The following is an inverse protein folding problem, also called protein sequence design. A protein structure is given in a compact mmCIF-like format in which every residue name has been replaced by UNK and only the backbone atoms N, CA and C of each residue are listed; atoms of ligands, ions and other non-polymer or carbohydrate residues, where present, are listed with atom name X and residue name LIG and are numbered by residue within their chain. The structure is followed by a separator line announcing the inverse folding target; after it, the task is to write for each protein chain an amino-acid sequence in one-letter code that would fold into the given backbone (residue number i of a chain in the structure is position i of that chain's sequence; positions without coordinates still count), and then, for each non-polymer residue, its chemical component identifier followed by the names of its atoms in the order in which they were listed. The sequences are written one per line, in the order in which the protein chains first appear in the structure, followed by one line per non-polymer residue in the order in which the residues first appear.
data_IF_232696154637
#
_entry.id   IF_232696154637
#
_cell.length_a   1.000
_cell.length_b   1.000
_cell.length_c   1.000
_cell.angle_alpha   90.00
_cell.angle_beta   90.00
_cell.angle_gamma   90.00
#
_symmetry.space_group_name_H-M   'P 1'
#
loop_
_entity.id
_entity.type
_entity.pdbx_description
1 polymer ?
#
# COMPACT_ATOMS: atom_id res chain seq x y z
N UNK A 1 16.08 1.21 23.52
CA UNK A 1 14.87 1.59 23.26
C UNK A 1 14.54 0.58 21.97
N UNK A 2 14.20 0.98 20.50
CA UNK A 2 13.84 0.29 19.42
C UNK A 2 13.95 -1.12 19.96
N UNK A 3 15.24 -1.33 20.01
CA UNK A 3 16.09 -2.90 20.36
C UNK A 3 14.82 -3.91 21.64
N UNK A 4 14.49 -2.98 22.60
CA UNK A 4 13.95 -3.73 23.86
C UNK A 4 12.63 -3.40 23.69
N UNK A 5 12.12 -2.67 22.86
CA UNK A 5 10.80 -3.25 22.41
C UNK A 5 10.31 -3.58 21.27
N UNK A 6 11.09 -4.00 20.30
CA UNK A 6 10.93 -5.30 19.71
C UNK A 6 10.99 -6.32 20.37
N UNK A 7 12.07 -6.72 21.40
CA UNK A 7 11.91 -7.61 22.18
C UNK A 7 10.87 -8.03 22.90
N UNK A 8 10.13 -7.13 23.61
CA UNK A 8 9.09 -7.01 24.54
C UNK A 8 8.02 -7.77 23.22
N UNK A 9 8.20 -6.93 22.16
CA UNK A 9 6.62 -7.53 21.18
C UNK A 9 7.15 -8.76 20.61
N UNK A 10 8.14 -9.59 20.47
CA UNK A 10 8.76 -10.42 20.30
C UNK A 10 8.17 -11.95 21.21
N UNK A 11 7.98 -11.60 22.26
CA UNK A 11 7.61 -12.48 23.31
C UNK A 11 6.29 -12.85 23.68
N UNK A 12 5.54 -12.36 22.87
CA UNK A 12 4.40 -13.07 22.53
C UNK A 12 4.10 -13.96 21.73
N UNK A 13 4.50 -13.97 20.31
CA UNK A 13 4.07 -15.11 19.15
C UNK A 13 5.21 -15.28 18.52
N UNK A 14 6.50 -14.48 18.89
CA UNK A 14 7.95 -14.48 17.72
C UNK A 14 7.62 -14.32 16.70
N UNK A 15 6.75 -13.46 16.21
CA UNK A 15 6.18 -12.68 15.12
C UNK A 15 6.84 -11.05 14.92
N UNK A 16 8.36 -10.74 15.77
CA UNK A 16 8.20 -9.39 15.88
C UNK A 16 10.20 -9.48 15.51
N UNK A 17 10.76 -8.42 14.22
CA UNK A 17 11.97 -8.75 13.84
C UNK A 17 12.86 -7.35 13.72
N UNK A 18 13.95 -7.03 14.25
CA UNK A 18 14.77 -5.87 13.74
C UNK A 18 15.30 -6.13 12.49
N UNK A 19 15.16 -5.13 11.30
CA UNK A 19 16.15 -4.89 9.96
C UNK A 19 16.82 -3.87 9.77
N UNK A 20 17.56 -3.70 8.80
CA UNK A 20 18.45 -2.89 8.60
C UNK A 20 18.48 -2.56 7.35
N UNK A 21 18.82 -1.41 6.80
CA UNK A 21 19.39 -1.04 5.52
C UNK A 21 21.20 -1.52 5.21
N UNK A 22 21.99 -1.65 4.18
CA UNK A 22 23.57 -2.15 4.02
C UNK A 22 24.14 -0.91 4.47
N UNK A 23 24.33 -0.48 5.38
CA UNK A 23 25.51 0.25 5.55
C UNK A 23 26.66 0.16 6.95
N UNK A 24 26.23 -1.38 7.07
CA UNK A 24 27.41 -1.93 7.66
C UNK A 24 27.88 -3.17 7.47
N UNK A 25 29.23 -3.60 7.11
CA UNK A 25 30.09 -4.55 7.07
C UNK A 25 29.75 -5.97 7.52
N UNK A 26 29.62 -6.81 6.63
CA UNK A 26 29.45 -8.29 7.77
C UNK A 26 30.14 -8.72 7.91
N UNK A 27 31.04 -8.49 9.04
CA UNK A 27 32.15 -8.41 9.85
C UNK A 27 32.72 -10.02 9.70
N UNK A 28 31.43 -10.64 10.92
CA UNK A 28 31.17 -11.98 11.49
C UNK A 28 31.16 -12.97 10.84
N UNK A 29 31.31 -13.02 9.15
CA UNK A 29 30.49 -13.81 8.23
C UNK A 29 31.45 -15.14 7.72
N UNK A 30 32.78 -14.87 8.19
CA UNK A 30 34.19 -15.46 8.35
C UNK A 30 33.86 -15.99 10.13
N UNK A 31 34.20 -18.03 9.86
CA UNK A 31 34.17 -18.76 11.57
C UNK A 31 35.17 -17.80 12.44
N UNK A 32 36.53 -17.08 12.32
CA UNK A 32 37.52 -16.64 12.46
C UNK A 32 36.97 -15.32 13.48
N UNK A 33 35.83 -14.75 13.21
CA UNK A 33 35.03 -13.74 13.54
C UNK A 33 33.66 -13.63 14.06
N UNK A 34 33.10 -15.23 14.21
CA UNK A 34 31.86 -15.33 14.32
C UNK A 34 31.35 -14.37 15.77
N UNK A 35 32.24 -14.13 16.61
CA UNK A 35 31.61 -13.15 17.65
C UNK A 35 31.62 -12.01 17.51
N UNK A 36 32.39 -11.47 16.28
CA UNK A 36 32.07 -9.95 16.43
C UNK A 36 30.80 -9.25 16.09
N UNK A 37 30.31 -8.53 16.43
CA UNK A 37 29.15 -7.75 16.19
C UNK A 37 29.13 -6.62 14.80
N UNK A 38 28.69 -7.10 14.00
CA UNK A 38 28.00 -6.35 12.33
C UNK A 38 28.03 -4.81 12.49
N UNK A 39 26.80 -4.83 12.68
CA UNK A 39 26.04 -3.77 13.41
C UNK A 39 25.74 -2.78 14.51
N UNK A 40 27.34 -1.89 14.54
CA UNK A 40 27.58 -1.02 15.25
C UNK A 40 27.25 0.50 15.43
N UNK A 41 26.55 0.73 16.21
CA UNK A 41 26.43 2.22 16.38
C UNK A 41 26.82 2.91 18.25
N UNK A 42 27.57 3.56 18.15
CA UNK A 42 28.75 3.71 19.27
C UNK A 42 27.87 4.56 20.01
N UNK A 43 27.75 5.63 19.56
CA UNK A 43 26.71 6.63 19.96
C UNK A 43 25.39 6.22 21.23
N UNK A 44 24.99 5.25 21.11
CA UNK A 44 23.79 4.76 21.95
C UNK A 44 24.39 3.23 22.35
N UNK A 45 25.53 2.85 22.58
CA UNK A 45 25.94 1.52 22.48
C UNK A 45 25.03 0.00 22.27
N UNK A 46 24.99 0.12 21.23
CA UNK A 46 24.20 -0.76 20.09
C UNK A 46 25.20 -1.24 19.40
N UNK A 47 24.97 -2.43 19.33
CA UNK A 47 25.93 -3.53 18.90
C UNK A 47 25.00 -5.18 18.47
N UNK A 48 25.17 -5.49 17.27
CA UNK A 48 24.67 -6.82 16.78
C UNK A 48 24.63 -7.31 15.71
N UNK A 49 24.56 -8.49 15.08
CA UNK A 49 24.90 -9.55 14.21
C UNK A 49 23.68 -9.46 13.34
N UNK A 50 24.52 -9.08 11.96
CA UNK A 50 23.88 -9.51 10.30
C UNK A 50 23.37 -11.14 11.00
N UNK A 51 22.06 -11.17 9.92
CA UNK A 51 21.31 -12.36 10.06
C UNK A 51 21.92 -13.79 9.17
N UNK A 52 22.69 -13.78 8.83
CA UNK A 52 23.38 -13.91 7.49
C UNK A 52 24.19 -15.48 7.50
N UNK A 53 23.98 -16.60 8.27
CA UNK A 53 24.05 -17.98 8.13
C UNK A 53 23.20 -18.95 8.01
N UNK A 54 23.41 -19.77 7.37
CA UNK A 54 22.92 -21.12 6.46
C UNK A 54 21.18 -21.00 6.38
N UNK A 55 20.68 -20.12 7.14
CA UNK A 55 19.12 -20.46 6.74
C UNK A 55 17.89 -19.84 5.95
N UNK A 56 18.44 -18.79 5.24
CA UNK A 56 17.88 -18.06 4.49
C UNK A 56 16.95 -17.04 4.86
N UNK A 57 15.49 -17.48 4.22
CA UNK A 57 14.15 -17.40 4.97
C UNK A 57 13.55 -17.64 5.92
N UNK A 58 14.30 -18.90 6.31
CA UNK A 58 13.60 -19.13 7.44
C UNK A 58 14.19 -18.87 8.72
N UNK A 59 15.58 -17.70 8.60
CA UNK A 59 16.13 -17.66 9.62
C UNK A 59 14.73 -16.67 10.69
N UNK A 60 13.63 -16.08 9.70
CA UNK A 60 12.60 -15.50 10.53
C UNK A 60 11.72 -15.99 11.37
N UNK A 61 11.50 -17.01 11.36
CA UNK A 61 11.08 -17.55 11.87
C UNK A 61 11.29 -18.49 13.12
N UNK A 62 12.82 -18.35 13.45
CA UNK A 62 13.89 -18.85 14.50
C UNK A 62 13.34 -17.79 15.79
N UNK A 63 13.37 -18.80 17.01
CA UNK A 63 13.02 -18.45 18.49
C UNK A 63 14.30 -17.05 18.28
N UNK A 64 15.70 -17.40 18.17
CA UNK A 64 16.63 -16.80 19.02
C UNK A 64 17.05 -15.82 17.46
N UNK A 65 16.13 -15.83 16.35
CA UNK A 65 16.71 -14.71 15.35
C UNK A 65 16.20 -13.77 15.61
N UNK A 66 15.56 -12.95 17.00
CA UNK A 66 15.38 -11.80 17.29
C UNK A 66 16.51 -10.95 17.72
N UNK A 67 17.78 -11.82 17.82
CA UNK A 67 18.49 -11.47 18.70
C UNK A 67 20.03 -10.64 17.66
N UNK A 68 19.54 -10.63 16.23
CA UNK A 68 19.99 -10.31 14.81
C UNK A 68 19.18 -9.44 13.91
N UNK A 69 20.34 -8.82 13.77
CA UNK A 69 19.25 -8.38 12.65
C UNK A 69 19.22 -8.76 10.83
N UNK A 70 17.98 -8.53 10.58
CA UNK A 70 17.73 -8.72 8.92
C UNK A 70 17.76 -7.86 8.14
N UNK A 71 18.40 -8.22 6.89
CA UNK A 71 17.76 -7.29 5.53
C UNK A 71 17.21 -7.56 4.68
N UNK A 72 16.91 -7.44 3.49
CA UNK A 72 15.80 -6.80 2.63
C UNK A 72 15.70 -8.61 2.12
N UNK A 73 16.80 -8.79 1.90
CA UNK A 73 16.46 -10.63 1.04
C UNK A 73 16.07 -11.42 2.02
N UNK A 74 16.05 -11.29 3.53
CA UNK A 74 15.51 -12.25 4.97
C UNK A 74 14.29 -11.96 5.55
N UNK A 75 13.92 -11.16 4.83
CA UNK A 75 12.51 -9.98 5.20
C UNK A 75 11.62 -10.09 3.72
N UNK A 76 11.75 -11.04 2.82
CA UNK A 76 11.06 -10.90 1.39
C UNK A 76 10.08 -12.26 1.50
N UNK A 77 8.78 -12.46 1.21
CA UNK A 77 7.98 -13.25 1.10
C UNK A 77 7.24 -13.65 2.96
N UNK A 78 7.49 -13.13 3.74
CA UNK A 78 6.81 -13.13 5.53
C UNK A 78 6.83 -12.52 6.07
N UNK A 79 5.37 -12.41 6.51
CA UNK A 79 5.21 -11.37 7.70
C UNK A 79 5.14 -11.07 8.63
N UNK A 80 5.63 -10.04 9.56
CA UNK A 80 5.72 -9.84 10.87
C UNK A 80 4.43 -9.27 11.75
N UNK A 81 4.35 -9.81 12.78
CA UNK A 81 3.46 -8.53 13.25
C UNK A 81 3.42 -6.93 13.65
N UNK A 82 5.25 -6.75 13.93
CA UNK A 82 5.83 -5.71 14.33
C UNK A 82 6.79 -5.74 13.65
N UNK A 83 7.93 -4.74 12.90
CA UNK A 83 9.56 -4.40 12.80
C UNK A 83 10.04 -3.28 13.04
N UNK A 84 11.29 -3.61 13.70
CA UNK A 84 11.97 -2.20 13.88
C UNK A 84 13.11 -2.03 12.62
N UNK A 85 12.90 -0.93 11.85
CA UNK A 85 13.82 -0.89 11.22
C UNK A 85 15.10 0.94 11.48
N UNK A 86 16.05 0.25 11.55
CA UNK A 86 17.26 1.27 11.51
C UNK A 86 17.99 1.10 10.21
N UNK A 87 17.49 2.60 10.05
CA UNK A 87 17.85 3.75 8.94
C UNK A 87 19.21 3.87 9.28
N UNK A 88 20.42 3.42 7.97
CA UNK A 88 21.61 3.84 8.32
C UNK A 88 21.63 5.77 7.85
N UNK A 89 23.18 5.70 7.98
CA UNK A 89 23.10 6.99 6.87
C UNK A 89 23.13 7.62 5.47
N UNK A 90 22.79 6.21 5.15
CA UNK A 90 22.60 6.32 2.95
C UNK A 90 21.50 6.82 2.72
N UNK A 91 20.28 7.33 3.74
CA UNK A 91 19.48 7.90 3.89
C UNK A 91 19.25 8.96 4.85
N UNK A 92 19.37 10.66 4.33
CA UNK A 92 19.88 11.59 5.41
C UNK A 92 18.52 12.45 5.08
N UNK A 93 18.03 13.38 5.77
CA UNK A 93 17.25 14.67 5.37
C UNK A 93 17.97 15.50 5.86
N UNK A 94 17.66 16.61 4.75
CA UNK A 94 18.52 18.31 4.61
C UNK A 94 17.26 18.88 3.97
N UNK A 95 17.72 20.37 4.36
CA UNK A 95 16.63 21.11 3.13
C UNK A 95 15.54 20.74 2.69
N UNK A 96 14.91 20.61 3.38
CA UNK A 96 13.32 20.18 3.39
C UNK A 96 13.01 18.50 2.73
N UNK A 97 14.29 17.61 1.83
CA UNK A 97 13.92 16.97 1.47
C UNK A 97 14.99 15.50 2.01
N UNK A 98 14.60 14.30 2.02
CA UNK A 98 15.57 13.31 1.93
C UNK A 98 16.73 13.22 0.38
N UNK A 99 17.82 12.61 0.52
CA UNK A 99 18.56 12.84 0.16
C UNK A 99 19.42 11.26 0.20
N UNK A 100 19.30 10.70 -0.70
CA UNK A 100 20.21 9.32 -0.84
C UNK A 100 21.70 10.08 -1.01
N UNK A 101 22.44 9.01 0.43
CA UNK A 101 23.88 9.02 0.53
C UNK A 101 25.08 7.89 0.44
N UNK A 102 24.63 7.51 -1.14
CA UNK A 102 25.84 6.37 -1.34
C UNK A 102 26.75 5.78 -0.92
N UNK A 103 27.49 6.53 -0.34
CA UNK A 103 29.14 6.55 -0.05
C UNK A 103 28.66 5.58 1.64
N UNK A 104 27.71 5.89 1.99
CA UNK A 104 27.84 5.25 3.31
C UNK A 104 27.40 4.60 3.31
N UNK A 105 27.15 3.84 2.46
CA UNK A 105 27.03 2.12 2.29
C UNK A 105 28.27 1.00 2.54
N UNK A 106 27.90 -0.06 3.05
CA UNK A 106 28.89 -1.07 3.13
C UNK A 106 29.23 -1.55 1.73
N UNK A 107 30.90 -1.37 2.23
CA UNK A 107 32.12 -1.84 0.28
C UNK A 107 31.67 -3.08 0.40
N UNK A 108 30.59 -4.08 0.99
CA UNK A 108 30.34 -5.37 1.14
C UNK A 108 28.58 -5.39 0.38
N UNK A 109 28.50 -4.69 -0.01
CA UNK A 109 26.62 -3.91 -0.67
C UNK A 109 27.28 -4.45 -2.31
N UNK A 110 26.55 -5.66 -2.68
CA UNK A 110 26.32 -5.70 -4.03
C UNK A 110 25.61 -4.93 -4.90
N UNK A 111 24.38 -4.02 -4.02
CA UNK A 111 23.61 -3.61 -5.02
C UNK A 111 23.92 -2.14 -5.57
N UNK A 112 24.61 -1.86 -5.13
CA UNK A 112 25.45 -0.57 -5.27
C UNK A 112 26.62 -1.00 -6.64
N UNK A 113 27.21 -2.07 -6.79
CA UNK A 113 27.94 -2.92 -7.74
C UNK A 113 27.90 -2.07 -8.99
N UNK A 114 29.05 -0.93 -9.62
CA UNK A 114 29.52 -0.52 -10.66
C UNK A 114 29.04 0.94 -10.74
N UNK A 115 28.10 1.19 -9.33
CA UNK A 115 28.05 2.87 -9.16
C UNK A 115 28.88 3.80 -9.45
N UNK A 116 29.99 3.74 -8.98
CA UNK A 116 31.12 4.27 -9.45
C UNK A 116 31.58 4.55 -10.59
N UNK A 117 31.61 3.56 -11.17
CA UNK A 117 31.55 3.61 -12.92
C UNK A 117 30.59 4.48 -13.67
N UNK A 118 29.46 3.77 -13.46
CA UNK A 118 28.39 4.49 -13.53
C UNK A 118 28.08 6.25 -13.62
N UNK A 119 28.56 6.76 -12.39
CA UNK A 119 28.68 7.54 -11.77
C UNK A 119 29.80 8.23 -13.08
N UNK A 120 30.48 8.22 -13.80
CA UNK A 120 31.11 8.77 -14.03
C UNK A 120 30.69 8.76 -16.21
N UNK A 121 30.39 8.02 -16.00
CA UNK A 121 29.39 7.86 -17.41
C UNK A 121 28.35 8.37 -17.85
N UNK A 122 26.95 8.18 -16.59
CA UNK A 122 26.13 9.22 -17.06
C UNK A 122 25.56 9.44 -15.40
N UNK A 123 26.05 10.59 -14.87
CA UNK A 123 25.74 11.19 -13.26
C UNK A 123 24.32 11.05 -12.71
N UNK A 124 23.58 11.46 -13.89
CA UNK A 124 22.24 11.60 -13.47
C UNK A 124 21.17 10.20 -13.27
N UNK A 125 21.98 9.49 -13.66
CA UNK A 125 20.97 8.29 -14.33
C UNK A 125 21.43 7.28 -13.01
N UNK A 126 22.99 7.46 -12.81
CA UNK A 126 23.92 6.85 -11.63
C UNK A 126 22.95 6.92 -10.10
N UNK A 127 22.76 8.67 -9.92
CA UNK A 127 22.08 8.84 -8.60
C UNK A 127 20.45 8.91 -8.96
N UNK A 128 19.59 8.94 -9.80
CA UNK A 128 18.43 8.33 -9.88
C UNK A 128 18.23 6.66 -9.42
N UNK A 129 19.38 5.96 -10.35
CA UNK A 129 18.85 4.58 -10.08
C UNK A 129 19.76 3.73 -8.53
N UNK A 130 20.02 4.43 -7.84
CA UNK A 130 21.01 4.74 -6.94
C UNK A 130 19.86 5.14 -5.49
N UNK A 131 19.27 6.10 -5.85
CA UNK A 131 18.50 6.31 -4.87
C UNK A 131 17.72 6.18 -4.67
N UNK A 132 16.74 5.38 -6.07
CA UNK A 132 15.65 4.33 -6.02
C UNK A 132 15.63 2.87 -5.28
N UNK A 133 16.99 2.41 -5.34
CA UNK A 133 17.28 1.29 -4.55
C UNK A 133 17.71 1.74 -3.56
N UNK A 134 18.17 2.30 -2.43
CA UNK A 134 18.16 3.43 -1.41
C UNK A 134 16.95 3.15 -0.89
N UNK A 135 15.90 3.99 -1.21
CA UNK A 135 14.35 4.15 -1.14
C UNK A 135 13.67 3.00 -1.23
N UNK A 136 13.65 2.25 -2.23
CA UNK A 136 12.92 0.54 -2.32
C UNK A 136 13.72 -0.45 -1.21
N UNK A 137 14.56 -0.15 -0.85
CA UNK A 137 15.10 -0.75 0.17
C UNK A 137 14.28 -0.65 1.74
N UNK A 138 14.47 0.62 2.10
CA UNK A 138 13.85 0.92 2.79
C UNK A 138 12.04 0.87 3.27
N UNK A 139 11.69 1.55 1.54
CA UNK A 139 9.90 0.99 1.58
C UNK A 139 9.66 -0.68 1.91
N UNK A 140 10.38 -1.35 1.41
CA UNK A 140 10.46 -2.66 1.28
C UNK A 140 10.68 -3.21 3.34
N UNK A 141 11.82 -2.70 3.58
CA UNK A 141 11.38 -2.80 4.87
C UNK A 141 10.72 -2.09 5.99
N UNK A 142 9.91 -1.38 5.73
CA UNK A 142 9.14 -0.76 6.57
C UNK A 142 7.58 -0.97 6.35
N UNK A 143 7.88 -1.86 5.00
CA UNK A 143 6.48 -3.02 5.35
C UNK A 143 6.38 -3.96 5.39
N UNK A 144 6.52 -4.65 5.94
CA UNK A 144 6.97 -6.28 6.63
C UNK A 144 6.11 -5.84 7.96
N UNK A 145 5.93 -4.40 8.87
CA UNK A 145 4.89 -4.86 9.67
C UNK A 145 3.56 -5.05 9.69
N UNK A 146 2.92 -6.38 9.55
CA UNK A 146 1.51 -5.89 9.39
C UNK A 146 0.40 -5.01 10.66
N UNK A 147 1.04 -4.82 11.84
CA UNK A 147 0.41 -4.50 12.94
C UNK A 147 1.44 -2.80 13.43
N UNK A 148 2.11 -2.82 13.05
CA UNK A 148 3.28 -1.76 13.44
C UNK A 148 4.66 -1.70 12.60
N UNK A 149 5.05 -0.44 12.68
CA UNK A 149 6.45 -0.20 12.22
C UNK A 149 7.24 0.56 13.24
N UNK A 150 8.22 0.25 13.95
CA UNK A 150 9.23 1.20 14.49
C UNK A 150 10.23 1.88 13.64
N UNK A 151 11.07 3.14 13.61
CA UNK A 151 11.82 3.08 12.88
C UNK A 151 12.94 3.87 14.06
N UNK A 152 14.14 3.78 13.56
CA UNK A 152 15.42 4.24 14.34
C UNK A 152 16.22 4.52 13.06
N UNK A 153 16.72 6.34 13.06
CA UNK A 153 17.59 6.52 11.28
C UNK A 153 18.71 7.18 12.83
N UNK A 154 19.76 6.74 12.57
CA UNK A 154 21.55 6.98 12.96
C UNK A 154 21.45 8.45 12.85
N UNK A 155 21.01 9.04 12.01
CA UNK A 155 21.34 10.76 11.95
C UNK A 155 19.83 11.26 12.47
N UNK A 156 20.97 12.38 13.05
CA UNK A 156 19.55 13.11 14.41
C UNK A 156 18.36 13.99 13.43
N UNK A 157 18.90 14.53 12.17
CA UNK A 157 18.17 15.10 11.32
C UNK A 157 16.88 14.39 10.86
N UNK A 158 17.58 13.04 10.12
CA UNK A 158 16.47 12.40 9.66
C UNK A 158 15.17 12.04 10.54
N UNK A 159 15.88 11.27 12.09
CA UNK A 159 15.11 10.93 12.86
C UNK A 159 14.08 11.63 13.12
N UNK A 160 14.61 12.85 13.57
CA UNK A 160 13.51 14.13 13.87
C UNK A 160 12.66 14.54 12.63
N UNK A 161 13.06 14.65 11.80
CA UNK A 161 12.06 14.51 10.62
C UNK A 161 10.88 13.05 10.47
N UNK A 162 11.96 12.30 10.84
CA UNK A 162 10.57 11.22 10.60
C UNK A 162 9.73 10.85 11.90
N UNK A 163 10.21 11.21 13.41
CA UNK A 163 9.24 11.64 13.91
C UNK A 163 8.03 12.74 14.37
N UNK A 164 8.46 13.79 13.56
CA UNK A 164 7.81 15.01 13.34
C UNK A 164 6.42 14.54 12.52
N UNK A 165 7.03 13.77 11.11
CA UNK A 165 5.89 12.65 10.22
C UNK A 165 4.99 12.24 10.99
N UNK A 166 5.57 11.15 11.67
CA UNK A 166 4.74 10.35 13.00
C UNK A 166 3.56 10.76 13.55
N UNK A 167 4.05 12.22 14.24
CA UNK A 167 3.17 13.13 14.88
C UNK A 167 2.19 13.65 14.02
N UNK A 168 2.63 14.02 13.15
CA UNK A 168 1.68 15.32 12.25
C UNK A 168 0.26 13.75 11.96
N UNK A 169 0.78 12.60 11.65
CA UNK A 169 -0.18 11.80 11.12
C UNK A 169 -0.81 11.53 12.32
N UNK A 170 -0.18 11.18 13.27
CA UNK A 170 -0.81 10.74 14.22
C UNK A 170 -1.60 11.65 14.84
N UNK A 171 -1.85 13.29 14.86
CA UNK A 171 -2.66 13.89 15.55
C UNK A 171 -3.50 14.01 14.61
N UNK A 172 -3.34 14.13 12.81
CA UNK A 172 -4.50 13.82 11.91
C UNK A 172 -5.38 12.68 12.24
N UNK A 173 -4.19 11.93 12.67
CA UNK A 173 -5.26 9.86 12.84
C UNK A 173 -6.32 10.43 14.01
N UNK A 174 -5.80 11.59 15.59
CA UNK A 174 -6.69 11.44 16.69
C UNK A 174 -7.78 12.49 15.92
N UNK A 175 -7.04 13.21 15.17
CA UNK A 175 -8.37 14.60 14.41
C UNK A 175 -9.23 13.54 13.48
N UNK A 176 -8.97 12.68 12.72
CA UNK A 176 -9.92 11.92 11.99
C UNK A 176 -10.48 11.12 12.92
N UNK A 177 -9.75 10.26 13.95
CA UNK A 177 -10.08 8.99 14.66
C UNK A 177 -11.41 10.00 15.80
N UNK A 178 -11.19 11.81 16.16
CA UNK A 178 -12.00 12.22 16.93
C UNK A 178 -13.77 12.79 16.05
N UNK A 179 -13.35 13.05 15.13
CA UNK A 179 -14.18 13.51 13.90
C UNK A 179 -14.99 12.18 13.35
N UNK A 180 -14.60 10.50 13.51
CA UNK A 180 -14.94 9.88 13.61
C UNK A 180 -15.66 9.19 14.44
N UNK A 181 -15.32 9.61 15.69
CA UNK A 181 -16.33 9.24 16.95
C UNK A 181 -17.57 10.32 17.34
N UNK A 182 -17.40 11.64 16.47
CA UNK A 182 -18.21 12.60 16.75
C UNK A 182 -19.08 11.81 15.41
N UNK A 183 -18.85 11.12 14.29
CA UNK A 183 -19.99 10.22 13.60
C UNK A 183 -19.66 9.04 13.82
N UNK A 184 -19.56 8.32 14.98
CA UNK A 184 -19.35 6.72 15.11
C UNK A 184 -20.99 6.50 15.99
N UNK A 185 -22.16 7.57 15.75
CA UNK A 185 -23.30 7.29 15.54
C UNK A 185 -24.07 6.86 14.94
N UNK A 186 -23.14 7.02 13.93
CA UNK A 186 -23.52 6.36 12.32
C UNK A 186 -22.82 5.58 11.16
N UNK A 187 -23.51 4.38 10.98
CA UNK A 187 -22.90 3.59 10.04
C UNK A 187 -22.07 3.99 8.79
N UNK A 188 -22.14 5.28 8.48
CA UNK A 188 -21.79 5.85 7.11
C UNK A 188 -21.86 7.13 7.41
N UNK A 189 -19.76 7.36 7.79
CA UNK A 189 -19.68 8.68 7.99
C UNK A 189 -19.54 9.37 6.61
N UNK A 190 -20.01 10.89 6.84
CA UNK A 190 -19.87 12.07 6.10
C UNK A 190 -21.20 11.36 4.50
N UNK A 191 -22.16 10.72 5.20
CA UNK A 191 -23.06 10.51 4.44
C UNK A 191 -24.50 11.16 4.06
N UNK A 192 -24.92 12.48 3.53
CA UNK A 192 -25.51 13.52 3.75
C UNK A 192 -27.39 12.70 3.81
N UNK A 193 -27.17 11.78 2.77
CA UNK A 193 -28.23 10.98 2.17
C UNK A 193 -29.27 10.08 3.63
N UNK A 194 -30.38 10.37 3.59
CA UNK A 194 -31.19 9.40 5.13
C UNK A 194 -31.32 8.18 4.12
N UNK A 195 -30.43 7.32 5.36
CA UNK A 195 -30.72 5.52 5.91
C UNK A 195 -32.39 5.38 5.99
N UNK A 196 -32.88 4.09 5.53
CA UNK A 196 -34.10 4.38 5.53
C UNK A 196 -33.91 2.56 6.75
N UNK A 197 -35.25 3.23 7.46
CA UNK A 197 -35.11 2.04 8.50
C UNK A 197 -36.25 0.85 7.95
N UNK A 198 -36.03 -0.45 7.79
CA UNK A 198 -36.68 -1.42 7.31
C UNK A 198 -38.22 -1.70 6.78
N UNK A 199 -39.06 -0.81 7.72
CA UNK A 199 -40.60 -0.24 6.93
C UNK A 199 -40.52 0.41 6.38
N UNK A 200 -39.67 1.35 5.98
CA UNK A 200 -40.11 2.63 4.98
C UNK A 200 -39.23 1.99 3.57
N UNK A 201 -38.48 0.94 3.58
CA UNK A 201 -38.21 0.65 2.35
C UNK A 201 -39.15 -0.20 1.25
N UNK A 202 -38.97 0.74 0.30
CA UNK A 202 -39.31 0.18 -1.32
C UNK A 202 -38.42 -0.31 -2.06
N UNK A 203 -37.95 -0.99 -2.07
CA UNK A 203 -36.58 -1.41 -2.61
C UNK A 203 -36.71 -1.21 -4.37
N UNK A 204 -35.46 -0.23 -4.51
CA UNK A 204 -35.62 0.73 -5.70
C UNK A 204 -36.68 1.45 -6.39
N UNK A 205 -37.73 1.84 -5.50
CA UNK A 205 -38.71 2.80 -5.55
C UNK A 205 -38.45 3.95 -5.21
N UNK A 206 -37.84 3.71 -3.75
CA UNK A 206 -37.83 4.92 -3.50
C UNK A 206 -36.13 4.80 -2.44
N UNK A 207 -35.64 4.19 -2.95
CA UNK A 207 -34.21 3.33 -1.92
C UNK A 207 -33.35 2.21 -2.64
N UNK A 208 -32.01 2.70 -2.40
CA UNK A 208 -31.34 1.38 -2.91
C UNK A 208 -30.12 1.24 -1.91
N UNK A 209 -29.54 -0.14 -2.00
CA UNK A 209 -28.60 -0.74 -1.03
C UNK A 209 -27.97 0.23 -1.27
N UNK A 210 -27.09 0.86 0.26
CA UNK A 210 -26.00 1.03 0.98
C UNK A 210 -25.05 0.35 1.44
N UNK A 211 -23.61 0.12 0.56
CA UNK A 211 -23.02 -0.85 1.27
C UNK A 211 -21.69 -0.25 2.28
N UNK A 212 -21.48 -0.34 3.32
CA UNK A 212 -20.20 0.07 3.97
C UNK A 212 -18.83 -0.51 3.09
N UNK A 213 -18.56 -0.74 2.06
CA UNK A 213 -17.97 -1.15 1.10
C UNK A 213 -16.71 0.29 0.87
N UNK A 214 -15.90 0.43 1.99
CA UNK A 214 -14.46 1.01 1.44
C UNK A 214 -14.09 0.17 0.35
N UNK A 215 -14.48 1.10 -0.93
CA UNK A 215 -13.90 0.21 -2.15
C UNK A 215 -12.08 0.22 -2.58
N UNK A 216 -11.53 0.63 -1.61
CA UNK A 216 -9.95 0.35 -1.38
C UNK A 216 -9.67 -0.42 0.16
N UNK A 217 -10.09 -1.79 -0.34
CA UNK A 217 -9.28 -2.64 0.65
C UNK A 217 -10.13 -3.88 -0.38
N UNK A 218 -9.12 -5.07 -0.58
CA UNK A 218 -9.84 -6.19 -1.04
C UNK A 218 -10.69 -6.96 -0.53
N UNK A 219 -11.97 -7.11 -0.78
CA UNK A 219 -12.67 -9.02 -0.70
C UNK A 219 -14.71 -8.09 -1.30
N UNK A 220 -14.28 -7.89 -2.67
CA UNK A 220 -15.52 -8.24 -2.81
C UNK A 220 -16.15 -10.25 -3.50
N UNK A 221 -15.18 -11.01 -2.87
CA UNK A 221 -15.02 -12.19 -3.24
C UNK A 221 -15.96 -13.46 -2.17
N UNK A 222 -16.55 -12.75 -1.62
CA UNK A 222 -17.65 -13.78 -0.69
C UNK A 222 -18.69 -12.90 -0.83
N UNK A 223 -19.66 -13.13 -1.48
CA UNK A 223 -20.97 -12.65 -1.16
C UNK A 223 -21.50 -14.07 -1.23
N UNK A 224 -21.30 -14.79 -0.38
CA UNK A 224 -22.23 -15.88 -0.06
C UNK A 224 -22.99 -15.47 1.31
N UNK A 225 -24.28 -14.77 1.41
CA UNK A 225 -25.37 -14.21 1.43
C UNK A 225 -25.89 -13.11 0.95
N UNK A 226 -27.24 -12.73 0.06
CA UNK A 226 -27.12 -11.38 -0.59
C UNK A 226 -28.49 -10.89 0.77
N UNK A 227 -28.81 -11.31 1.87
CA UNK A 227 -29.62 -10.12 3.13
C UNK A 227 -29.30 -10.08 3.83
N UNK A 228 -27.95 -9.89 4.32
CA UNK A 228 -27.58 -9.52 5.57
C UNK A 228 -26.36 -8.54 5.71
N UNK A 229 -26.00 -7.61 4.86
CA UNK A 229 -24.89 -6.47 5.20
C UNK A 229 -25.13 -5.33 4.20
N UNK A 230 -26.39 -5.16 3.90
CA UNK A 230 -26.21 -3.47 3.40
C UNK A 230 -27.80 -3.07 4.23
N UNK A 231 -27.69 -1.85 3.95
CA UNK A 231 -29.10 -0.81 4.72
C UNK A 231 -29.51 -0.09 3.20
N UNK A 232 -30.60 -0.03 3.19
CA UNK A 232 -30.90 1.20 2.37
C UNK A 232 -30.99 2.69 2.82
N UNK A 233 -30.64 3.28 1.42
CA UNK A 233 -30.99 4.72 1.00
C UNK A 233 -31.63 5.93 0.24
N UNK A 234 -32.46 6.68 0.95
CA UNK A 234 -32.90 7.51 -0.17
C UNK A 234 -31.86 8.48 -1.03
N UNK A 235 -32.15 8.29 -2.17
CA UNK A 235 -31.55 9.27 -3.63
C UNK A 235 -32.19 10.45 -3.43
N UNK A 236 -31.33 11.50 -3.52
CA UNK A 236 -31.61 12.53 -4.32
C UNK A 236 -32.99 12.66 -5.37
N UNK A 237 -33.92 13.41 -5.04
CA UNK A 237 -34.89 13.90 -5.75
C UNK A 237 -34.83 13.77 -7.64
N UNK A 238 -34.20 14.20 -7.69
CA UNK A 238 -33.41 14.42 -9.25
C UNK A 238 -33.01 12.73 -9.64
N UNK A 239 -32.61 11.61 -9.03
CA UNK A 239 -31.87 10.44 -9.25
C UNK A 239 -33.46 9.32 -8.95
N UNK A 240 -33.93 9.23 -9.90
CA UNK A 240 -34.95 7.48 -10.01
C UNK A 240 -34.04 6.19 -9.56
N UNK A 241 -34.34 6.14 -8.48
CA UNK A 241 -33.65 3.99 -8.10
C UNK A 241 -34.34 3.46 -9.29
N UNK A 242 -33.01 2.62 -9.27
CA UNK A 242 -32.83 1.31 -10.43
C UNK A 242 -32.32 0.44 -9.63
N UNK A 243 -33.23 -1.15 -10.51
CA UNK A 243 -32.45 -2.54 -9.35
C UNK A 243 -31.08 -2.42 -9.36
N UNK A 244 -30.54 -1.49 -10.64
CA UNK A 244 -28.95 -2.41 -10.66
C UNK A 244 -28.18 -0.73 -9.67
N UNK A 245 -28.84 -0.13 -9.39
CA UNK A 245 -27.92 0.71 -8.37
C UNK A 245 -27.32 0.42 -7.00
N UNK A 246 -26.74 1.27 -6.87
CA UNK A 246 -26.43 1.00 -5.32
C UNK A 246 -25.33 2.49 -4.59
N UNK A 247 -25.07 2.97 -3.62
CA UNK A 247 -24.49 3.71 -2.60
C UNK A 247 -23.04 3.12 -2.09
N UNK A 248 -21.81 3.94 -2.24
CA UNK A 248 -20.52 3.03 -2.08
C UNK A 248 -19.62 4.33 -1.94
N UNK A 249 -18.79 4.16 -0.88
CA UNK A 249 -17.93 5.13 -0.59
C UNK A 249 -16.54 5.01 -1.30
N UNK A 250 -15.99 5.92 -2.24
CA UNK A 250 -14.74 5.78 -2.97
C UNK A 250 -13.81 6.22 -2.14
N UNK A 251 -12.73 5.45 -1.48
CA UNK A 251 -11.47 5.70 -0.51
C UNK A 251 -10.50 5.51 -1.77
N UNK A 252 -9.45 6.65 -1.52
CA UNK A 252 -8.34 6.42 -2.42
C UNK A 252 -7.79 8.28 -2.90
N UNK A 253 -6.59 8.01 -3.83
CA UNK A 253 -6.57 9.56 -4.37
C UNK A 253 -6.35 9.29 -6.00
N UNK A 254 -6.69 7.62 -6.32
CA UNK A 254 -6.51 7.59 -8.00
C UNK A 254 -7.13 8.70 -8.69
N UNK A 255 -8.22 8.67 -8.27
CA UNK A 255 -9.14 9.09 -9.14
C UNK A 255 -9.85 10.60 -8.79
N UNK A 256 -9.11 11.51 -7.61
CA UNK A 256 -9.44 12.16 -7.37
C UNK A 256 -9.81 13.91 -8.15
N UNK A 257 -8.74 13.74 -9.43
CA UNK A 257 -9.54 15.21 -10.21
C UNK A 257 -10.80 14.69 -10.61
N UNK A 258 -11.70 14.19 -10.04
CA UNK A 258 -13.11 13.37 -10.40
C UNK A 258 -14.17 13.13 -9.82
N UNK A 259 -13.54 12.19 -8.61
CA UNK A 259 -13.85 11.66 -7.61
C UNK A 259 -12.85 11.92 -6.62
N UNK A 260 -13.37 13.39 -5.54
CA UNK A 260 -12.68 13.34 -4.46
C UNK A 260 -12.64 12.07 -3.38
N UNK A 261 -11.50 12.02 -2.60
CA UNK A 261 -11.62 11.23 -1.56
C UNK A 261 -12.51 11.16 -0.63
N UNK A 262 -12.59 9.91 -0.10
CA UNK A 262 -13.74 9.93 1.05
C UNK A 262 -15.61 10.29 0.09
N UNK A 263 -15.62 10.60 -1.10
CA UNK A 263 -16.69 10.78 -2.02
C UNK A 263 -18.03 9.08 -1.53
N UNK A 264 -19.36 9.85 -1.24
CA UNK A 264 -20.40 8.55 -1.94
C UNK A 264 -20.56 8.50 -2.99
N UNK A 265 -20.57 7.80 -3.38
CA UNK A 265 -20.83 7.16 -5.32
C UNK A 265 -22.23 6.67 -5.49
N UNK A 266 -22.93 7.15 -6.61
CA UNK A 266 -23.64 5.94 -6.91
C UNK A 266 -23.34 5.34 -8.25
N UNK A 267 -23.34 4.08 -8.33
CA UNK A 267 -22.74 3.05 -8.91
C UNK A 267 -24.11 2.33 -9.45
N UNK A 268 -23.71 1.72 -10.81
CA UNK A 268 -24.68 0.65 -11.71
C UNK A 268 -23.57 -0.44 -11.87
N UNK A 269 -24.71 -1.66 -11.16
CA UNK A 269 -24.19 -3.22 -11.60
C UNK A 269 -24.23 -3.59 -12.95
N UNK A 270 -22.89 -4.83 -13.34
CA UNK A 270 -23.61 -5.51 -14.48
C UNK A 270 -23.42 -3.87 -15.74
N UNK A 271 -23.03 -3.37 -15.99
CA UNK A 271 -23.14 -2.13 -16.89
C UNK A 271 -23.31 -2.93 -17.80
N UNK A 272 -23.97 -2.94 -18.94
CA UNK A 272 -24.19 -3.47 -20.57
C UNK A 272 -24.00 -2.48 -21.25
N UNK A 273 -23.29 -2.89 -22.49
CA UNK A 273 -23.04 -2.28 -23.56
C UNK A 273 -21.65 -1.66 -23.31
N UNK A 274 -21.11 -0.80 -23.98
CA UNK A 274 -19.73 -0.07 -24.12
C UNK A 274 -19.09 0.70 -23.16
N UNK A 275 -18.24 0.47 -22.28
CA UNK A 275 -17.79 0.84 -20.82
C UNK A 275 -16.41 1.67 -21.85
N UNK A 276 -15.95 1.80 -22.51
CA UNK A 276 -15.24 2.71 -23.05
C UNK A 276 -15.36 4.29 -22.60
N UNK A 277 -14.41 4.86 -22.01
CA UNK A 277 -14.17 6.26 -21.83
C UNK A 277 -15.55 6.66 -20.35
N UNK A 278 -15.76 5.20 -19.72
CA UNK A 278 -16.58 4.85 -18.77
C UNK A 278 -15.52 4.89 -17.56
N UNK A 279 -15.93 5.46 -16.34
CA UNK A 279 -15.36 4.69 -15.13
C UNK A 279 -16.05 3.77 -14.68
N UNK A 280 -15.51 3.02 -14.21
CA UNK A 280 -15.37 1.49 -13.94
C UNK A 280 -14.98 1.35 -12.55
N UNK A 281 -15.56 0.00 -11.71
CA UNK A 281 -14.82 -0.75 -10.63
C UNK A 281 -14.58 -2.09 -11.46
N UNK A 282 -13.41 -2.11 -11.23
CA UNK A 282 -12.45 -3.22 -12.11
C UNK A 282 -11.71 -4.43 -11.39
N UNK A 283 -12.22 -5.66 -11.39
CA UNK A 283 -11.54 -6.48 -10.16
C UNK A 283 -10.44 -7.47 -11.23
N UNK A 284 -9.59 -7.66 -10.71
CA UNK A 284 -8.39 -8.46 -11.27
C UNK A 284 -7.25 -9.01 -10.87
N UNK A 285 -6.97 -10.13 -10.41
CA UNK A 285 -5.67 -10.89 -9.70
C UNK A 285 -4.90 -10.53 -10.09
N UNK A 286 -4.26 -9.59 -10.54
CA UNK A 286 -2.41 -8.94 -10.98
C UNK A 286 -3.26 -7.57 -10.45
N UNK A 287 -4.08 -6.93 -10.79
CA UNK A 287 -3.94 -5.80 -10.17
C UNK A 287 -4.25 -5.58 -8.65
N UNK A 288 -3.12 -4.63 -8.25
CA UNK A 288 -2.64 -4.19 -6.86
C UNK A 288 -3.22 -2.48 -6.85
N UNK A 289 -4.12 -2.25 -6.23
CA UNK A 289 -4.58 -1.01 -5.98
C UNK A 289 -3.05 0.02 -5.53
N UNK A 290 -2.77 1.22 -5.81
CA UNK A 290 -1.67 2.12 -5.65
C UNK A 290 -1.88 2.42 -3.83
N UNK A 291 -3.15 2.44 -3.68
CA UNK A 291 -3.51 3.16 -2.29
C UNK A 291 -3.55 2.21 -0.89
N UNK A 292 -4.72 1.31 -1.69
CA UNK A 292 -4.37 -0.16 -0.38
C UNK A 292 -4.18 -1.05 -0.90
N UNK A 293 -3.85 -1.74 -2.15
CA UNK A 293 -3.24 -3.26 -2.27
C UNK A 293 -4.15 -4.21 -2.37
N UNK A 294 -5.57 -3.87 -2.71
CA UNK A 294 -6.74 -4.25 -2.86
C UNK A 294 -7.05 -5.07 -4.37
N UNK A 295 -7.59 -5.78 -4.91
CA UNK A 295 -7.76 -6.85 -5.92
C UNK A 295 -8.85 -5.80 -6.80
N UNK A 296 -9.50 -4.36 -6.32
CA UNK A 296 -10.97 -3.85 -7.06
C UNK A 296 -9.80 -2.95 -7.23
N UNK A 297 -9.97 -1.80 -8.39
CA UNK A 297 -9.66 -0.43 -8.49
C UNK A 297 -11.09 0.35 -9.09
N UNK A 298 -11.13 1.75 -9.18
CA UNK A 298 -11.78 2.54 -9.66
C UNK A 298 -10.99 3.33 -10.78
N UNK A 299 -11.34 2.79 -12.14
CA UNK A 299 -10.08 3.49 -13.09
C UNK A 299 -11.08 3.91 -14.46
N UNK A 300 -10.68 5.38 -15.17
CA UNK A 300 -11.32 5.08 -16.15
C UNK A 300 -11.34 3.98 -17.36
N UNK A 301 -11.94 3.34 -17.52
CA UNK A 301 -11.76 2.20 -18.76
C UNK A 301 -11.98 2.43 -20.06
N UNK A 302 -11.03 1.86 -20.83
CA UNK A 302 -10.55 2.04 -22.30
C UNK A 302 -10.42 0.85 -22.83
N UNK A 303 -10.11 0.46 -23.94
CA UNK A 303 -10.39 -0.97 -24.64
C UNK A 303 -10.30 -0.83 -26.03
N UNK A 304 -9.19 -1.78 -26.51
CA UNK A 304 -8.79 -1.84 -28.21
C UNK A 304 -9.31 -3.12 -28.70
N UNK A 305 -10.57 -2.81 -29.65
CA UNK A 305 -10.68 -4.25 -30.03
C UNK A 305 -10.23 -4.48 -31.59
N UNK A 306 -9.92 -5.92 -31.73
CA UNK A 306 -9.88 -6.05 -33.36
C UNK A 306 -10.85 -7.16 -33.93
N UNK A 307 -11.16 -7.24 -35.26
CA UNK A 307 -12.52 -8.77 -35.75
C UNK A 307 -11.04 -9.55 -35.20
N UNK A 308 -12.61 -10.54 -34.88
CA UNK A 308 -11.95 -11.93 -35.15
C UNK A 308 -12.55 -12.62 -36.40
N UNK A 309 -11.76 -13.21 -36.64
CA UNK A 309 -11.54 -14.33 -38.40
C UNK A 309 -12.92 -15.04 -38.27
N UNK A 310 -13.94 -15.31 -37.29
CA UNK A 310 -14.79 -15.97 -36.35
C UNK A 310 -16.34 -15.16 -36.87
N UNK A 311 -16.31 -13.60 -37.22
CA UNK A 311 -17.30 -12.55 -37.07
C UNK A 311 -17.63 -12.44 -35.86
N UNK A 312 -16.91 -12.60 -34.36
CA UNK A 312 -16.69 -12.20 -32.81
C UNK A 312 -15.67 -10.38 -33.39
N UNK A 313 -15.62 -10.29 -31.65
CA UNK A 313 -14.58 -9.48 -31.57
C UNK A 313 -13.97 -9.79 -30.79
N UNK A 314 -12.31 -9.31 -30.41
CA UNK A 314 -11.49 -9.52 -29.40
C UNK A 314 -10.92 -8.67 -28.77
N UNK A 315 -10.73 -8.53 -27.77
CA UNK A 315 -10.07 -7.21 -27.00
C UNK A 315 -8.35 -7.47 -26.82
N UNK A 316 -7.78 -6.39 -27.63
CA UNK A 316 -6.31 -6.71 -27.72
C UNK A 316 -5.80 -6.47 -26.39
N UNK A 317 -6.27 -4.90 -26.22
CA UNK A 317 -5.92 -4.43 -24.92
C UNK A 317 -6.92 -4.00 -23.94
N UNK A 318 -6.59 -3.86 -22.58
CA UNK A 318 -7.66 -2.98 -21.75
C UNK A 318 -6.27 -2.30 -21.25
N UNK A 319 -7.07 -0.47 -21.18
CA UNK A 319 -6.29 0.54 -20.10
C UNK A 319 -7.36 0.79 -19.18
N UNK A 320 -7.13 0.74 -18.05
CA UNK A 320 -7.73 1.53 -17.00
C UNK A 320 -6.54 2.69 -16.54
N UNK A 321 -7.23 3.58 -16.62
CA UNK A 321 -6.67 4.84 -16.49
C UNK A 321 -7.11 5.46 -15.06
N UNK A 322 -5.79 6.19 -14.32
CA UNK A 322 -6.51 6.95 -13.27
C UNK A 322 -6.24 8.49 -13.47
N UNK A 323 -7.35 9.32 -13.08
CA UNK A 323 -7.23 10.91 -12.91
C UNK A 323 -7.05 11.33 -11.64
N UNK A 324 -5.45 11.21 -11.57
CA UNK A 324 -5.18 11.77 -9.93
C UNK A 324 -4.24 12.99 -10.02
N UNK A 325 -4.30 14.08 -9.80
CA UNK A 325 -3.13 15.45 -9.73
C UNK A 325 -2.24 15.01 -9.07
N UNK A 326 -2.18 13.38 -7.89
CA UNK A 326 -0.93 13.37 -7.16
C UNK A 326 -0.03 12.30 -8.52
N UNK A 327 1.47 12.35 -8.01
CA UNK A 327 2.15 11.88 -8.70
C UNK A 327 2.05 10.28 -8.45
N UNK A 328 2.58 9.05 -8.98
CA UNK A 328 2.50 8.23 -8.66
C UNK A 328 1.30 6.75 -8.92
N UNK A 329 0.47 7.64 -9.71
CA UNK A 329 -0.63 6.74 -10.39
C UNK A 329 -0.26 6.85 -11.73
N UNK A 330 -0.41 4.99 -11.86
CA UNK A 330 0.16 4.96 -13.21
C UNK A 330 -0.96 4.01 -14.40
N UNK A 331 -1.02 4.49 -15.45
CA UNK A 331 -1.54 3.63 -16.17
C UNK A 331 -1.54 2.19 -16.01
N UNK A 332 -2.88 1.40 -15.79
CA UNK A 332 -2.86 -0.42 -15.62
C UNK A 332 -3.08 -0.67 -17.11
N UNK A 333 -2.22 -1.17 -17.96
CA UNK A 333 -2.39 -1.53 -18.91
C UNK A 333 -2.06 -3.57 -18.74
N UNK A 334 -3.41 -3.90 -19.77
CA UNK A 334 -3.30 -5.26 -19.48
C UNK A 334 -3.68 -5.66 -20.97
N UNK A 335 -2.66 -7.32 -21.24
CA UNK A 335 -2.43 -7.54 -22.18
C UNK A 335 -3.43 -8.27 -22.57
N UNK A 336 -3.57 -8.83 -23.88
CA UNK A 336 -4.92 -9.67 -24.49
C UNK A 336 -5.13 -11.07 -23.62
N UNK A 337 -4.40 -11.95 -22.79
CA UNK A 337 -4.48 -12.69 -22.05
C UNK A 337 -5.14 -12.16 -20.93
N UNK A 338 -4.40 -11.08 -19.86
CA UNK A 338 -5.19 -10.69 -19.10
C UNK A 338 -6.31 -9.79 -18.77
N UNK A 339 -6.42 -9.18 -19.93
CA UNK A 339 -8.26 -8.84 -20.65
C UNK A 339 -9.05 -9.80 -20.28
N UNK A 340 -8.90 -11.11 -20.37
CA UNK A 340 -9.65 -11.75 -20.23
C UNK A 340 -10.18 -12.36 -18.95
N UNK A 341 -9.64 -12.02 -18.10
CA UNK A 341 -10.09 -12.05 -16.39
C UNK A 341 -10.18 -10.67 -16.07
N UNK A 342 -10.19 -9.82 -16.63
CA UNK A 342 -10.91 -8.49 -15.91
C UNK A 342 -12.45 -8.79 -15.79
N UNK A 343 -12.55 -8.57 -14.13
CA UNK A 343 -14.16 -8.59 -14.44
C UNK A 343 -14.67 -6.77 -14.22
N UNK A 344 -15.67 -6.17 -14.80
CA UNK A 344 -16.20 -4.72 -14.55
C UNK A 344 -17.26 -4.94 -13.97
N UNK A 345 -16.69 -4.76 -12.70
CA UNK A 345 -17.54 -5.18 -11.28
C UNK A 345 -19.41 -4.12 -11.46
N UNK A 346 -19.07 -2.97 -11.49
CA UNK A 346 -19.74 -1.82 -11.41
C UNK A 346 -19.07 -0.24 -12.36
N UNK A 347 -20.38 0.57 -12.76
CA UNK A 347 -20.04 1.66 -13.21
C UNK A 347 -20.35 2.67 -12.71
N UNK A 348 -19.87 3.83 -12.31
CA UNK A 348 -19.67 5.10 -11.93
C UNK A 348 -20.90 5.78 -12.57
N UNK A 349 -21.65 6.11 -11.56
CA UNK A 349 -23.02 7.07 -12.06
C UNK A 349 -22.59 8.49 -12.06
N UNK A 350 -22.90 8.90 -10.73
CA UNK A 350 -22.17 10.08 -10.43
C UNK A 350 -22.16 10.00 -8.41
N UNK A 351 -21.11 11.80 -8.33
CA UNK A 351 -21.02 11.58 -6.85
C UNK A 351 -22.87 12.19 -6.54
N UNK A 352 -21.98 11.72 -4.85
CA UNK A 352 -24.00 11.86 -4.03
C UNK A 352 -23.38 12.94 -3.15
#
# INVERSE_FOLDING_TARGET
DLRDLIFRKNLKNNKSRMVAGYCWNWISKKAENQQEKDIVIDKYNFSMQWNLNNDGMLWIEKPDSVKQIGCIHTCQGLELDYIGVIIGPDLLYRNGKLISAPDNRARTDQSLKGYKKLLKSNPEHAKEKTDRIIRNTYKTLMTRGQRGCYIFCTDKATNDYFKELVRTASEHREEAETIVSEYEGSRYPGLELPVLEKEQVVPYVNSVPIYNLHIAAGSFSDFQSPEEDYDWVELPSYIRPQKDYFVAQVVGESMNQKIPNHTWCLFSWNPAGSRAGKIVIAQHRSIIDEDHGGQYTIKRYYSEKQPSGDGGWRHLKIMLKPESSLPGYEDIELSEQDAQEVKIIAEYVCNL
#
